data_IF_472794899352
#
_entry.id   IF_472794899352
#
_cell.length_a   1.000
_cell.length_b   1.000
_cell.length_c   1.000
_cell.angle_alpha   90.00
_cell.angle_beta   90.00
_cell.angle_gamma   90.00
#
_symmetry.space_group_name_H-M   'P 1'
#
loop_
_entity.id
_entity.type
_entity.pdbx_description
1 polymer ?
#
# COMPACT_ATOMS: atom_id res chain seq x y z
N UNK A 1 15.91 -11.44 1.50
CA UNK A 1 14.50 -11.34 0.68
C UNK A 1 13.44 -12.03 0.88
N UNK A 2 12.27 -11.17 1.85
CA UNK A 2 11.30 -11.31 2.55
C UNK A 2 10.18 -10.39 1.07
N UNK A 3 9.65 -11.40 0.08
CA UNK A 3 8.70 -10.59 -0.90
C UNK A 3 7.79 -10.52 0.42
N UNK A 4 6.67 -9.79 -0.12
CA UNK A 4 5.44 -9.11 0.32
C UNK A 4 4.72 -8.89 -0.46
N UNK A 5 3.25 -9.43 -0.25
CA UNK A 5 2.01 -8.57 -1.14
C UNK A 5 1.19 -7.92 -0.11
N UNK A 6 0.75 -6.77 -0.70
CA UNK A 6 0.35 -5.62 0.19
C UNK A 6 -1.09 -5.36 0.00
N UNK A 7 -2.22 -4.68 0.58
CA UNK A 7 -3.12 -4.14 0.04
C UNK A 7 -3.08 -2.86 1.00
N UNK A 8 -3.28 -1.51 0.39
CA UNK A 8 -3.50 -0.35 0.90
C UNK A 8 -4.72 0.30 0.38
N UNK A 9 -5.34 0.73 1.70
CA UNK A 9 -6.95 1.23 1.73
C UNK A 9 -6.67 2.55 1.36
N UNK A 10 -6.61 3.29 0.40
CA UNK A 10 -6.69 4.42 0.39
C UNK A 10 -8.44 5.34 0.49
N UNK A 11 -9.75 4.40 0.42
CA UNK A 11 -11.00 4.82 0.39
C UNK A 11 -11.69 5.91 -0.71
N UNK A 12 -11.91 7.29 -0.20
CA UNK A 12 -12.38 8.49 -0.99
C UNK A 12 -11.31 8.93 -1.50
N UNK A 13 -9.91 8.86 -0.99
CA UNK A 13 -8.93 9.83 -1.29
C UNK A 13 -7.89 9.16 -2.42
N UNK A 14 -7.89 10.54 -3.33
CA UNK A 14 -7.40 10.21 -4.81
C UNK A 14 -6.37 9.75 -5.09
N UNK A 15 -5.86 8.30 -5.24
CA UNK A 15 -4.37 7.80 -5.49
C UNK A 15 -4.51 7.62 -7.33
N UNK A 16 -3.34 8.38 -8.03
CA UNK A 16 -2.58 7.89 -9.30
C UNK A 16 -1.54 7.13 -9.49
N UNK A 17 -0.96 7.04 -8.29
CA UNK A 17 -0.05 6.05 -8.41
C UNK A 17 -0.33 4.46 -8.74
N UNK A 18 -0.61 4.08 -9.53
CA UNK A 18 -0.31 2.54 -10.11
C UNK A 18 0.79 2.52 -10.89
N UNK A 19 1.76 1.66 -10.14
CA UNK A 19 2.94 1.03 -10.61
C UNK A 19 2.52 -0.02 -11.82
N UNK A 20 3.21 -0.77 -12.43
CA UNK A 20 2.60 -1.84 -13.38
C UNK A 20 2.68 -2.96 -12.82
N UNK A 21 3.00 -3.21 -11.27
CA UNK A 21 3.16 -4.07 -10.32
C UNK A 21 1.90 -3.71 -9.19
N UNK A 22 1.48 -2.96 -9.27
CA UNK A 22 -0.11 -2.54 -8.54
C UNK A 22 -1.26 -2.37 -9.00
N UNK A 23 -2.38 -2.46 -8.17
CA UNK A 23 -3.46 -1.84 -9.17
C UNK A 23 -4.17 -1.33 -8.33
N UNK A 24 -4.94 -0.39 -8.74
CA UNK A 24 -6.05 0.21 -8.00
C UNK A 24 -7.24 -0.09 -8.44
N UNK A 25 -8.13 -0.84 -7.19
CA UNK A 25 -9.32 -1.29 -7.56
C UNK A 25 -10.37 -0.50 -7.27
N UNK A 26 -11.65 -0.53 -7.78
CA UNK A 26 -13.10 0.20 -7.37
C UNK A 26 -13.59 0.43 -6.21
N UNK A 27 -13.17 -0.55 -5.52
CA UNK A 27 -12.94 0.19 -3.76
C UNK A 27 -12.04 0.82 -3.29
N UNK A 28 -11.59 1.50 -3.89
CA UNK A 28 -10.09 2.45 -3.60
C UNK A 28 -9.07 1.71 -2.80
N UNK A 29 -8.87 -0.13 -3.21
CA UNK A 29 -7.99 -0.42 -2.43
C UNK A 29 -6.34 -0.64 -3.86
N UNK A 30 -5.56 -0.41 -2.92
CA UNK A 30 -4.26 -0.79 -4.18
C UNK A 30 -3.73 -2.27 -3.25
N UNK A 31 -3.73 -3.02 -4.64
CA UNK A 31 -3.40 -4.60 -4.08
C UNK A 31 -1.96 -4.53 -5.23
N UNK A 32 -1.07 -5.15 -4.59
CA UNK A 32 -0.19 -5.82 -5.37
C UNK A 32 -0.68 -6.94 -6.43
N UNK A 33 -0.05 -6.49 -7.71
CA UNK A 33 -0.12 -7.95 -8.25
C UNK A 33 0.72 -8.88 -8.38
N UNK A 34 2.00 -8.93 -7.99
CA UNK A 34 2.82 -9.62 -7.66
C UNK A 34 4.14 -9.47 -6.30
N UNK A 35 4.05 -10.28 -5.79
CA UNK A 35 5.12 -9.95 -4.66
C UNK A 35 5.91 -8.65 -4.49
N UNK A 36 5.87 -7.78 -3.66
CA UNK A 36 6.83 -6.77 -3.34
C UNK A 36 7.78 -7.31 -2.36
N UNK A 37 9.39 -6.85 -3.41
CA UNK A 37 10.57 -6.34 -2.64
C UNK A 37 10.86 -5.02 -1.80
N UNK A 38 11.37 -4.92 -0.88
CA UNK A 38 11.40 -3.52 0.17
C UNK A 38 11.06 -2.47 -0.86
N UNK A 39 12.02 -2.60 -2.22
CA UNK A 39 12.14 -1.27 -2.63
C UNK A 39 10.98 -1.27 -3.83
N UNK A 40 9.98 -2.15 -4.37
CA UNK A 40 8.77 -1.84 -4.41
C UNK A 40 7.66 -0.79 -4.25
N UNK A 41 7.84 -1.12 -2.40
CA UNK A 41 7.02 -0.21 -1.77
C UNK A 41 7.20 1.14 -1.67
N UNK A 42 8.82 1.47 -2.21
CA UNK A 42 9.03 3.03 -2.03
C UNK A 42 8.17 3.58 -3.32
N UNK A 43 7.53 2.81 -3.99
CA UNK A 43 6.86 3.37 -5.62
C UNK A 43 5.43 3.49 -4.99
N UNK A 44 4.61 3.75 -3.89
CA UNK A 44 3.16 3.71 -4.15
C UNK A 44 3.20 5.41 -3.08
N UNK A 45 2.25 5.72 -3.50
CA UNK A 45 2.59 7.38 -3.00
C UNK A 45 1.28 7.58 -2.57
N UNK A 46 1.21 8.54 -1.50
CA UNK A 46 0.39 9.17 -0.75
C UNK A 46 0.26 10.56 -1.11
N UNK A 47 -0.94 10.70 -1.72
CA UNK A 47 -1.06 12.60 -1.79
C UNK A 47 -1.72 13.15 -0.88
N UNK A 48 -2.35 12.42 0.08
CA UNK A 48 -3.15 13.47 1.20
C UNK A 48 -2.34 13.14 2.17
N UNK A 49 -2.24 13.94 3.54
CA UNK A 49 -1.98 13.88 4.83
C UNK A 49 -2.65 12.46 5.59
N UNK A 50 -2.96 11.63 6.00
CA UNK A 50 -2.92 11.09 7.09
C UNK A 50 -2.75 9.55 7.22
N UNK A 51 -4.24 8.94 7.33
CA UNK A 51 -3.63 7.54 7.77
C UNK A 51 -4.91 6.60 6.54
N UNK A 52 -3.88 5.40 6.05
CA UNK A 52 -3.98 4.52 5.21
C UNK A 52 -3.99 3.25 5.99
N UNK A 53 -4.99 2.21 5.96
CA UNK A 53 -5.28 0.93 6.68
C UNK A 53 -4.45 0.30 5.35
N UNK A 54 -3.08 -0.96 6.08
CA UNK A 54 -2.29 -2.00 5.46
C UNK A 54 -3.03 -2.90 5.75
N UNK A 55 -2.67 -4.28 4.56
CA UNK A 55 -2.52 -5.21 4.99
C UNK A 55 -1.58 -6.24 4.36
N UNK A 56 -0.64 -6.56 5.30
CA UNK A 56 0.37 -7.42 4.63
C UNK A 56 0.19 -9.03 4.42
N UNK A 57 0.32 -9.45 3.78
CA UNK A 57 0.29 -11.03 3.20
C UNK A 57 2.19 -11.61 2.92
N UNK A 58 2.27 -12.84 3.70
CA UNK A 58 3.53 -13.80 3.64
C UNK A 58 3.45 -14.30 2.03
N UNK A 59 4.26 -14.19 1.58
CA UNK A 59 4.32 -15.65 0.74
C UNK A 59 4.18 -17.32 1.08
N UNK A 60 4.50 -17.41 2.52
CA UNK A 60 4.09 -18.77 2.94
C UNK A 60 2.81 -18.86 3.50
N UNK A 61 1.59 -18.36 2.70
CA UNK A 61 0.16 -18.69 2.45
C UNK A 61 -0.18 -18.41 4.29
N UNK A 62 0.39 -17.79 5.26
CA UNK A 62 -0.92 -17.04 6.37
C UNK A 62 -2.07 -16.38 5.55
N UNK A 63 -2.92 -17.48 6.27
CA UNK A 63 -4.14 -17.02 5.28
C UNK A 63 -5.05 -15.58 6.52
N UNK A 64 -4.06 -15.66 6.87
CA UNK A 64 -4.53 -14.11 7.84
C UNK A 64 -3.38 -12.82 7.03
N UNK A 65 -3.65 -12.02 7.38
CA UNK A 65 -2.61 -10.62 7.08
C UNK A 65 -2.57 -10.34 8.24
N UNK A 66 -1.15 -9.77 8.31
CA UNK A 66 -1.12 -8.89 9.42
C UNK A 66 -1.58 -7.22 8.83
N UNK A 67 -2.03 -6.43 9.76
CA UNK A 67 -3.27 -5.31 9.45
C UNK A 67 -1.66 -4.21 10.34
N UNK A 68 -1.64 -3.35 9.17
CA UNK A 68 -1.16 -1.88 10.39
C UNK A 68 -1.42 -0.34 9.67
N UNK A 69 -0.78 0.39 9.90
CA UNK A 69 -1.25 1.39 9.25
C UNK A 69 -0.44 2.24 8.51
N UNK A 70 -0.36 3.39 7.56
CA UNK A 70 0.33 4.14 7.18
C UNK A 70 0.01 5.27 7.23
N UNK A 71 0.85 5.83 8.54
CA UNK A 71 0.60 7.53 8.87
C UNK A 71 1.42 8.52 7.77
N UNK A 72 1.14 9.24 7.03
CA UNK A 72 1.54 10.21 6.36
C UNK A 72 1.56 11.72 7.04
N UNK A 73 2.06 12.46 7.37
CA UNK A 73 2.53 13.76 7.92
C UNK A 73 2.17 14.17 6.77
N UNK A 74 1.43 15.87 6.87
CA UNK A 74 1.81 17.46 6.42
C UNK A 74 3.36 17.67 6.85
N UNK A 75 4.60 17.36 5.98
CA UNK A 75 5.22 17.92 6.44
C UNK A 75 5.15 19.52 6.32
N UNK A 76 5.20 20.17 6.96
CA UNK A 76 4.97 21.48 7.56
C UNK A 76 6.44 22.25 6.92
N UNK A 77 6.57 23.08 5.67
CA UNK A 77 7.83 23.42 5.40
C UNK A 77 7.67 24.88 5.97
N UNK A 78 9.09 24.89 7.43
CA UNK A 78 8.94 25.77 7.55
C UNK A 78 9.95 26.61 7.18
#
# INVERSE_FOLDING_TARGET
DSLLSIEIDYGAKRTFCSTGKTKLERDGVLRSLEPFSPRGFISVCFPEPGEYPLRVYGIHGNSVPSRGTIIVQANREE
#
